data_IF_577784517928
#
_entry.id   IF_577784517928
#
_cell.length_a   1.000
_cell.length_b   1.000
_cell.length_c   1.000
_cell.angle_alpha   90.00
_cell.angle_beta   90.00
_cell.angle_gamma   90.00
#
_symmetry.space_group_name_H-M   'P 1'
#
loop_
_entity.id
_entity.type
_entity.pdbx_description
1 polymer ?
#
# COMPACT_ATOMS: atom_id res chain seq x y z
N UNK A 1 -25.17 32.79 8.62
CA UNK A 1 -24.71 32.56 7.43
C UNK A 1 -23.06 31.62 7.82
N UNK A 2 -23.27 30.60 7.49
CA UNK A 2 -22.40 29.08 8.35
C UNK A 2 -22.09 28.30 6.82
N UNK A 3 -22.21 28.49 5.88
CA UNK A 3 -22.17 28.11 4.62
C UNK A 3 -20.61 27.93 4.47
N UNK A 4 -19.83 28.65 4.70
CA UNK A 4 -18.44 28.73 3.95
C UNK A 4 -17.53 27.77 5.23
N UNK A 5 -17.99 27.66 6.71
CA UNK A 5 -17.15 27.02 7.55
C UNK A 5 -17.90 25.76 7.48
N UNK A 6 -19.22 25.34 7.16
CA UNK A 6 -19.59 23.92 7.37
C UNK A 6 -19.04 23.00 5.85
N UNK A 7 -19.10 23.69 4.89
CA UNK A 7 -18.01 23.70 3.84
C UNK A 7 -16.60 22.69 3.47
N UNK A 8 -15.86 23.96 4.25
CA UNK A 8 -14.13 23.86 4.59
C UNK A 8 -14.20 22.65 5.49
N UNK A 9 -15.40 22.55 6.92
CA UNK A 9 -15.84 21.20 7.34
C UNK A 9 -15.62 19.68 6.69
N UNK A 10 -16.63 19.64 6.10
CA UNK A 10 -16.79 18.68 5.17
C UNK A 10 -15.02 18.64 4.26
N UNK A 11 -15.04 19.44 3.64
CA UNK A 11 -13.97 19.00 2.55
C UNK A 11 -12.71 18.58 3.19
N UNK A 12 -12.36 19.10 3.88
CA UNK A 12 -11.62 18.44 5.21
C UNK A 12 -11.60 17.15 5.66
N UNK A 13 -13.02 16.60 6.01
CA UNK A 13 -13.13 15.16 6.42
C UNK A 13 -13.27 14.04 5.35
N UNK A 14 -13.73 14.67 3.76
CA UNK A 14 -13.98 14.14 2.52
C UNK A 14 -12.27 13.36 2.23
N UNK A 15 -11.23 15.10 2.34
CA UNK A 15 -10.01 14.57 2.10
C UNK A 15 -9.49 13.31 2.80
N UNK A 16 -9.36 13.63 3.99
CA UNK A 16 -9.29 12.49 5.17
C UNK A 16 -9.79 11.68 4.82
N UNK A 17 -11.55 10.98 4.50
CA UNK A 17 -11.32 9.79 4.44
C UNK A 17 -10.86 9.59 2.70
N UNK A 18 -10.40 10.09 2.21
CA UNK A 18 -9.76 9.82 0.70
C UNK A 18 -8.44 9.62 0.87
N UNK A 19 -7.72 9.84 1.93
CA UNK A 19 -6.25 9.59 1.94
C UNK A 19 -6.29 7.85 3.26
N UNK A 20 -6.90 8.07 4.24
CA UNK A 20 -7.23 6.99 4.55
C UNK A 20 -7.78 5.74 3.71
N UNK A 21 -7.96 6.03 2.59
CA UNK A 21 -8.77 4.42 1.54
C UNK A 21 -7.49 4.63 0.69
N UNK A 22 -6.98 5.47 0.65
CA UNK A 22 -5.57 5.48 -0.78
C UNK A 22 -4.24 4.54 0.75
N UNK A 23 -3.83 5.05 1.80
CA UNK A 23 -3.46 4.11 2.39
C UNK A 23 -3.78 2.61 2.58
N UNK A 24 -4.80 2.08 2.76
CA UNK A 24 -5.45 1.12 3.02
C UNK A 24 -5.54 0.45 1.84
N UNK A 25 -5.58 0.58 0.91
CA UNK A 25 -5.45 0.15 -0.47
C UNK A 25 -3.72 0.03 -0.91
N UNK A 26 -3.04 0.94 -0.49
CA UNK A 26 -1.65 0.86 -0.82
C UNK A 26 -0.55 -0.62 0.18
N UNK A 27 -1.05 -0.79 1.58
CA UNK A 27 -0.74 -1.68 2.24
C UNK A 27 -1.51 -3.01 1.97
N UNK A 28 -2.61 -2.95 1.07
CA UNK A 28 -2.82 -4.03 0.45
C UNK A 28 -2.19 -4.95 -0.75
N UNK A 29 -2.05 -3.80 -1.84
CA UNK A 29 -1.10 -4.15 -2.58
C UNK A 29 0.57 -4.62 -2.27
N UNK A 30 1.39 -3.77 -1.28
CA UNK A 30 2.53 -4.23 -1.15
C UNK A 30 2.72 -5.74 -0.69
N UNK A 31 1.27 -6.17 0.50
CA UNK A 31 1.28 -7.58 0.30
C UNK A 31 1.25 -8.05 -0.56
N UNK A 32 0.35 -8.00 -1.50
CA UNK A 32 0.29 -8.93 -2.33
C UNK A 32 1.57 -8.74 -3.22
N UNK A 33 2.07 -8.17 -4.15
CA UNK A 33 3.12 -7.94 -4.84
C UNK A 33 4.75 -8.36 -4.15
N UNK A 34 4.59 -8.22 -3.05
CA UNK A 34 5.82 -9.02 -1.98
C UNK A 34 5.27 -10.41 -2.37
N UNK A 35 4.16 -11.06 -2.02
CA UNK A 35 3.98 -12.67 -2.04
C UNK A 35 4.11 -12.93 -3.70
N UNK A 36 3.81 -12.06 -4.78
CA UNK A 36 4.25 -12.48 -6.09
C UNK A 36 5.73 -12.38 -6.11
N UNK A 37 6.10 -10.98 -5.54
CA UNK A 37 7.83 -11.33 -5.74
C UNK A 37 8.04 -12.86 -5.48
N UNK A 38 8.13 -13.17 -3.89
CA UNK A 38 8.56 -14.75 -3.39
C UNK A 38 7.91 -15.47 -4.35
N UNK A 39 7.18 -15.61 -4.42
CA UNK A 39 6.66 -17.08 -5.87
C UNK A 39 7.09 -16.87 -7.14
N UNK A 40 7.72 -15.80 -7.39
CA UNK A 40 8.38 -15.81 -8.50
C UNK A 40 10.20 -15.82 -8.26
N UNK A 41 10.32 -15.52 -7.42
CA UNK A 41 11.72 -16.19 -6.93
C UNK A 41 12.17 -17.42 -6.40
N UNK A 42 10.58 -18.01 -5.90
CA UNK A 42 10.85 -19.22 -6.19
C UNK A 42 10.86 -20.17 -7.41
N UNK A 43 10.57 -19.57 -8.27
CA UNK A 43 10.49 -20.23 -9.81
C UNK A 43 11.69 -19.60 -10.74
N UNK A 44 13.05 -20.36 -10.77
CA UNK A 44 14.00 -20.01 -11.71
C UNK A 44 13.78 -19.61 -13.11
N UNK A 45 12.54 -19.59 -13.68
CA UNK A 45 12.04 -19.78 -15.12
C UNK A 45 11.46 -18.27 -15.24
N UNK A 46 11.04 -17.43 -13.70
CA UNK A 46 9.89 -16.43 -13.89
C UNK A 46 11.09 -15.16 -13.55
N UNK A 47 10.93 -14.31 -15.23
CA UNK A 47 11.44 -13.08 -15.12
C UNK A 47 11.02 -11.82 -14.44
N UNK A 48 9.30 -11.92 -13.95
CA UNK A 48 8.67 -11.05 -13.05
C UNK A 48 9.27 -10.69 -12.09
N UNK A 49 10.10 -11.41 -10.94
CA UNK A 49 10.46 -11.66 -9.75
C UNK A 49 10.42 -9.60 -9.76
N UNK A 50 12.04 -9.06 -10.20
CA UNK A 50 11.83 -7.61 -10.22
C UNK A 50 10.73 -6.67 -10.51
N UNK A 51 10.27 -6.86 -11.04
CA UNK A 51 8.81 -5.87 -11.02
C UNK A 51 7.95 -6.24 -10.22
N UNK A 52 7.84 -7.42 -9.55
CA UNK A 52 6.82 -7.20 -8.54
C UNK A 52 7.63 -6.51 -7.06
N UNK A 53 9.27 -6.77 -7.40
CA UNK A 53 9.55 -6.57 -5.67
C UNK A 53 9.45 -4.43 -6.34
N UNK A 54 9.62 -3.65 -7.18
CA UNK A 54 9.74 -2.46 -7.92
C UNK A 54 8.52 -2.02 -7.97
N UNK A 55 7.38 -2.74 -8.08
CA UNK A 55 5.80 -2.31 -7.49
C UNK A 55 5.48 -2.47 -6.19
N UNK A 56 5.95 -3.62 -5.51
CA UNK A 56 5.80 -3.50 -4.03
C UNK A 56 6.68 -2.26 -3.63
N UNK A 57 7.80 -1.79 -4.24
CA UNK A 57 8.16 -0.36 -3.65
C UNK A 57 7.41 0.76 -3.87
N UNK A 58 6.78 1.09 -5.22
CA UNK A 58 5.97 2.00 -5.39
C UNK A 58 4.71 2.25 -4.46
N UNK A 59 4.01 0.74 -4.53
CA UNK A 59 3.11 0.92 -3.27
C UNK A 59 3.08 1.04 -1.72
N UNK A 60 4.79 1.34 -1.63
CA UNK A 60 4.84 1.53 -0.10
C UNK A 60 5.69 3.27 0.05
N UNK A 61 5.90 3.87 -1.12
CA UNK A 61 5.87 5.20 -1.25
C UNK A 61 4.36 5.55 -1.12
N UNK A 62 3.76 5.13 -1.84
CA UNK A 62 2.06 5.93 -1.98
C UNK A 62 1.80 5.76 -0.73
N UNK A 63 1.79 4.68 0.34
CA UNK A 63 1.69 4.20 1.87
C UNK A 63 2.24 5.83 2.57
N UNK A 64 3.36 6.05 2.16
CA UNK A 64 4.06 6.90 3.49
C UNK A 64 3.47 7.99 3.38
N UNK A 65 3.23 8.64 1.29
CA UNK A 65 2.61 9.48 0.96
C UNK A 65 1.03 9.73 1.74
N UNK A 66 0.38 8.92 1.85
CA UNK A 66 -0.99 8.50 2.69
C UNK A 66 -0.74 8.88 4.04
N UNK A 67 0.26 8.71 4.51
CA UNK A 67 0.71 8.70 6.05
C UNK A 67 0.61 7.39 6.69
N UNK A 68 0.97 6.26 6.41
CA UNK A 68 1.33 5.21 7.01
C UNK A 68 3.26 5.03 7.51
N UNK A 69 2.82 4.37 8.72
CA UNK A 69 4.42 4.23 9.37
C UNK A 69 4.98 3.28 8.77
N UNK A 70 6.45 3.48 8.65
CA UNK A 70 7.43 2.21 8.65
C UNK A 70 6.72 1.18 9.06
N UNK A 71 6.58 1.03 10.40
CA UNK A 71 5.79 -0.37 10.86
C UNK A 71 4.53 -0.98 10.24
N UNK A 72 3.68 -0.03 10.05
CA UNK A 72 2.43 -0.79 9.14
C UNK A 72 2.99 -1.08 7.51
N UNK A 73 3.85 -0.66 6.71
CA UNK A 73 4.90 -1.24 6.11
C UNK A 73 5.19 -2.63 6.04
N UNK A 74 6.19 -2.53 7.13
CA UNK A 74 6.77 -3.70 7.61
C UNK A 74 5.64 -5.45 7.69
N UNK A 75 4.99 -4.28 8.50
CA UNK A 75 3.56 -5.80 8.77
C UNK A 75 3.26 -6.38 7.33
N UNK A 76 2.79 -5.22 6.35
CA UNK A 76 2.52 -5.55 5.09
C UNK A 76 3.38 -6.39 4.30
N UNK A 77 4.38 -6.21 4.04
CA UNK A 77 5.52 -6.76 3.43
C UNK A 77 5.92 -8.27 4.36
N UNK A 78 5.86 -8.02 5.51
CA UNK A 78 5.99 -9.83 6.29
C UNK A 78 4.61 -10.19 6.21
N UNK A 79 3.64 -9.68 5.93
CA UNK A 79 2.49 -11.04 5.68
C UNK A 79 2.50 -11.41 4.34
N UNK A 80 2.72 -10.24 3.39
CA UNK A 80 3.06 -10.83 1.95
C UNK A 80 4.11 -11.60 1.93
N UNK A 81 5.10 -11.58 2.24
CA UNK A 81 6.57 -12.79 2.38
C UNK A 81 6.31 -13.81 2.87
N UNK A 82 4.76 -13.92 4.01
CA UNK A 82 4.67 -15.42 4.51
C UNK A 82 3.40 -15.91 3.56
N UNK A 83 2.81 -14.81 3.09
CA UNK A 83 1.73 -15.82 1.65
C UNK A 83 2.51 -16.40 0.64
N UNK A 84 3.91 -15.89 0.49
CA UNK A 84 4.36 -16.04 -0.91
C UNK A 84 5.74 -17.21 -0.86
N UNK A 85 5.30 -17.93 0.55
CA UNK A 85 5.82 -18.98 1.16
C UNK A 85 4.84 -20.32 1.34
N UNK A 86 3.79 -19.70 0.99
CA UNK A 86 3.08 -21.03 1.51
C UNK A 86 2.17 -21.49 0.11
#
# INVERSE_FOLDING_TARGET
MTTTADFQTTNRAAVGAAVLTIRTRALTQITAYTARAQKAAANPEASTEAAHRERAAYWACTAREAGATEAQIDVAEAAGRAQGTA
#
